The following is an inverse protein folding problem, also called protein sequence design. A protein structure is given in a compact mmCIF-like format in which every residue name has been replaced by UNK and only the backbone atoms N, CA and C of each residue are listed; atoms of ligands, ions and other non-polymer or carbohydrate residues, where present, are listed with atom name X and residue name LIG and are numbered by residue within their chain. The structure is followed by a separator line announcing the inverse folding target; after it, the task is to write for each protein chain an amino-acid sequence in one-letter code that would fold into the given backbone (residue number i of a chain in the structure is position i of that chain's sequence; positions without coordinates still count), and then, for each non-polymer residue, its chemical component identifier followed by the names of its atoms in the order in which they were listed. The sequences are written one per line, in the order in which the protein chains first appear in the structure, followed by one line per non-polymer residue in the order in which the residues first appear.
data_IF_017561450089
#
_entry.id   IF_017561450089
#
_cell.length_a   1.000
_cell.length_b   1.000
_cell.length_c   1.000
_cell.angle_alpha   90.00
_cell.angle_beta   90.00
_cell.angle_gamma   90.00
#
_symmetry.space_group_name_H-M   'P 1'
#
loop_
_entity.id
_entity.type
_entity.pdbx_description
1 polymer ?
#
# COMPACT_ATOMS: atom_id res chain seq x y z
N UNK A 1 -15.88 27.81 -22.50
CA UNK A 1 -15.60 27.33 -23.97
C UNK A 1 -13.90 27.20 -24.25
N UNK A 2 -13.11 26.35 -24.98
CA UNK A 2 -11.74 26.21 -24.86
C UNK A 2 -11.15 25.04 -23.73
N UNK A 3 -10.90 24.05 -23.74
CA UNK A 3 -9.88 23.43 -23.01
C UNK A 3 -8.25 23.64 -24.29
N UNK A 4 -6.92 23.29 -23.33
CA UNK A 4 -5.62 22.35 -23.48
C UNK A 4 -5.51 21.32 -22.66
N UNK A 5 -5.75 20.31 -22.12
CA UNK A 5 -4.72 19.33 -22.63
C UNK A 5 -3.46 19.11 -21.92
N UNK A 6 -3.00 18.89 -20.64
CA UNK A 6 -2.26 18.57 -20.02
C UNK A 6 -2.20 16.94 -19.82
N UNK A 7 -1.59 16.16 -19.96
CA UNK A 7 -1.26 14.90 -20.30
C UNK A 7 -0.73 14.66 -18.89
N UNK A 8 -1.65 13.93 -17.94
CA UNK A 8 -1.12 13.13 -17.14
C UNK A 8 -0.48 11.62 -17.13
N UNK A 9 -0.03 10.95 -18.31
CA UNK A 9 0.05 9.85 -18.82
C UNK A 9 0.53 8.55 -17.61
N UNK A 10 -0.43 8.62 -17.04
CA UNK A 10 -0.21 7.39 -16.22
C UNK A 10 -1.76 6.80 -16.22
N UNK A 11 -1.92 5.11 -16.76
CA UNK A 11 -3.14 4.72 -16.24
C UNK A 11 -3.37 4.48 -14.77
N UNK A 12 -4.35 5.11 -14.40
CA UNK A 12 -4.79 4.66 -13.01
C UNK A 12 -5.62 3.45 -13.13
N UNK A 13 -5.35 2.21 -13.27
CA UNK A 13 -6.09 1.08 -12.63
C UNK A 13 -6.54 1.72 -11.59
N UNK A 14 -7.79 1.83 -11.43
CA UNK A 14 -8.29 2.42 -9.64
C UNK A 14 -8.00 1.01 -8.98
N UNK A 15 -7.12 1.06 -8.58
CA UNK A 15 -6.81 0.22 -6.85
C UNK A 15 -7.21 1.58 -6.10
N UNK A 16 -8.17 1.52 -5.43
CA UNK A 16 -9.09 1.74 -3.99
C UNK A 16 -8.15 2.18 -2.79
N UNK A 17 -6.77 2.64 -3.07
CA UNK A 17 -5.90 2.64 -2.39
C UNK A 17 -5.31 4.07 -1.79
N UNK A 18 -4.95 4.81 -1.42
CA UNK A 18 -4.25 6.17 -1.07
C UNK A 18 -3.43 6.02 -1.49
N UNK A 19 -2.70 7.42 -1.94
CA UNK A 19 -1.33 7.58 -2.59
C UNK A 19 -0.33 6.66 -1.57
N UNK A 20 0.82 7.02 -2.02
CA UNK A 20 1.84 5.69 -1.17
C UNK A 20 1.97 4.33 -0.46
N UNK A 21 0.92 3.98 -1.03
CA UNK A 21 0.51 2.34 -0.41
C UNK A 21 0.19 1.44 -1.89
N UNK A 22 0.26 -0.25 -1.65
CA UNK A 22 0.00 -0.80 -2.36
C UNK A 22 -0.74 -1.75 -2.82
N UNK A 23 -1.50 -2.05 -3.61
CA UNK A 23 -3.09 -3.17 -3.54
C UNK A 23 -2.38 -4.26 -3.36
N UNK A 24 -3.27 -5.50 -2.50
CA UNK A 24 -3.53 -6.74 -1.87
C UNK A 24 -3.49 -7.45 -3.40
N UNK A 25 -2.95 -8.72 -3.91
CA UNK A 25 -3.27 -9.38 -4.57
C UNK A 25 -4.74 -10.37 -4.46
N UNK A 26 -5.10 -10.37 -3.08
CA UNK A 26 -5.94 -11.21 -2.73
C UNK A 26 -7.70 -10.54 -2.69
N UNK A 27 -7.47 -8.91 -2.06
CA UNK A 27 -8.22 -8.51 -1.44
C UNK A 27 -8.41 -6.63 -2.27
N UNK A 28 -9.19 -6.39 -2.80
CA UNK A 28 -9.39 -5.16 -3.77
C UNK A 28 -9.53 -3.98 -2.66
N UNK A 29 -10.17 -4.16 -1.68
CA UNK A 29 -9.67 -3.76 -0.50
C UNK A 29 -8.93 -3.48 1.01
N UNK A 30 -7.63 -4.24 0.06
CA UNK A 30 -6.82 -3.86 1.18
C UNK A 30 -5.49 -3.28 0.57
N UNK A 31 -4.82 -2.54 1.61
CA UNK A 31 -3.83 -1.56 0.95
C UNK A 31 -2.50 -2.01 2.15
N UNK A 32 -1.65 -1.69 1.60
CA UNK A 32 -0.17 -1.93 2.31
C UNK A 32 0.27 -0.77 2.47
N UNK A 33 1.20 0.01 3.53
CA UNK A 33 2.02 0.55 3.47
C UNK A 33 3.72 0.02 3.84
N UNK A 34 4.58 0.32 3.43
CA UNK A 34 6.10 0.64 3.65
C UNK A 34 6.32 1.32 4.57
N UNK A 35 6.43 1.49 5.70
CA UNK A 35 7.86 2.01 6.70
C UNK A 35 9.10 1.77 6.49
N UNK A 36 9.65 3.19 5.86
CA UNK A 36 11.40 3.01 6.01
C UNK A 36 12.03 3.42 7.58
N UNK A 37 11.60 3.29 8.17
CA UNK A 37 11.71 3.33 9.71
C UNK A 37 12.00 1.85 10.34
N UNK A 38 12.58 1.49 11.33
CA UNK A 38 12.97 0.39 12.52
C UNK A 38 12.25 0.68 13.52
N UNK A 39 11.33 0.25 13.75
CA UNK A 39 10.76 0.78 15.24
C UNK A 39 10.62 -0.90 15.75
N UNK A 40 10.80 -1.11 17.06
CA UNK A 40 10.00 -2.19 17.66
C UNK A 40 8.91 -2.40 17.44
N UNK A 41 8.08 -3.38 17.51
CA UNK A 41 7.26 -4.21 17.04
C UNK A 41 5.83 -3.51 17.13
N UNK A 42 5.75 -2.72 18.88
CA UNK A 42 4.68 -2.39 19.36
C UNK A 42 4.88 -0.92 19.11
N UNK A 43 5.66 -0.14 18.29
CA UNK A 43 5.75 1.20 17.93
C UNK A 43 5.77 1.41 16.48
N UNK A 44 6.00 -0.25 16.05
CA UNK A 44 5.46 -0.41 14.59
C UNK A 44 4.25 -0.43 14.30
N UNK A 45 3.36 -0.72 15.24
CA UNK A 45 1.51 -1.41 15.56
C UNK A 45 0.95 0.11 15.68
N UNK A 46 1.67 1.09 16.30
CA UNK A 46 1.16 2.23 16.94
C UNK A 46 1.14 3.37 15.81
N UNK A 47 2.47 2.75 15.01
CA UNK A 47 2.77 4.11 13.80
C UNK A 47 1.45 3.17 12.56
N UNK A 48 0.90 1.95 12.30
CA UNK A 48 0.27 1.33 11.37
C UNK A 48 -1.16 2.06 11.45
N UNK A 49 -1.34 2.05 12.87
CA UNK A 49 -2.83 2.22 13.42
C UNK A 49 -3.09 3.83 13.28
N UNK A 50 -2.09 4.77 13.41
CA UNK A 50 -2.30 6.41 13.63
C UNK A 50 -2.11 6.44 11.95
N UNK A 51 -2.49 5.35 11.05
CA UNK A 51 -2.62 5.75 9.87
C UNK A 51 -3.84 5.36 9.55
N UNK A 52 -4.85 4.74 10.04
CA UNK A 52 -5.91 3.97 10.07
C UNK A 52 -5.66 2.89 9.25
N UNK A 53 -4.75 1.42 9.88
CA UNK A 53 -4.22 0.91 9.34
C UNK A 53 -3.90 -0.28 10.53
N UNK A 54 -3.65 -1.78 10.55
CA UNK A 54 -3.02 -2.18 11.14
C UNK A 54 -1.56 -2.76 10.32
N UNK A 55 -0.31 -3.58 11.97
CA UNK A 55 0.45 -4.60 11.02
C UNK A 55 0.32 -5.65 10.33
N UNK A 56 0.62 -5.66 8.96
CA UNK A 56 0.07 -6.79 7.71
C UNK A 56 0.26 -8.10 8.38
N UNK A 57 -0.84 -9.27 7.72
CA UNK A 57 -0.80 -10.52 8.12
C UNK A 57 -0.82 -11.33 7.16
N UNK A 58 -0.60 -12.01 6.78
CA UNK A 58 -0.11 -12.93 5.49
C UNK A 58 -1.01 -14.31 5.59
N UNK A 59 -2.16 -13.88 4.92
CA UNK A 59 -2.97 -15.44 4.62
C UNK A 59 -2.91 -15.93 3.17
N UNK A 60 -1.63 -15.81 2.03
CA UNK A 60 -1.27 -16.17 1.16
C UNK A 60 0.10 -16.61 1.20
N UNK A 61 0.77 -17.62 0.23
CA UNK A 61 1.87 -17.72 -0.19
C UNK A 61 1.85 -16.35 -1.39
N UNK A 62 1.23 -16.34 -1.97
CA UNK A 62 1.14 -15.40 -2.97
C UNK A 62 1.17 -14.02 -2.88
N UNK A 63 0.92 -13.65 -1.48
CA UNK A 63 0.56 -12.62 -0.90
C UNK A 63 2.16 -12.24 -0.33
N UNK A 64 2.62 -13.53 0.95
CA UNK A 64 3.89 -13.20 1.40
C UNK A 64 5.39 -13.20 0.62
N UNK A 65 4.91 -13.87 -0.70
CA UNK A 65 5.84 -13.36 -1.70
C UNK A 65 6.17 -12.02 -2.27
N UNK A 66 4.62 -11.58 -2.08
CA UNK A 66 4.69 -10.36 -2.74
C UNK A 66 4.77 -9.24 -1.95
N UNK A 67 5.03 -9.48 -0.79
CA UNK A 67 5.40 -8.28 0.36
C UNK A 67 6.93 -8.57 0.31
N UNK A 68 7.57 -9.80 0.67
CA UNK A 68 8.57 -10.40 0.48
C UNK A 68 9.48 -9.58 -0.35
N UNK A 69 9.11 -8.72 -1.52
CA UNK A 69 9.40 -8.21 -2.46
C UNK A 69 9.94 -6.51 -2.19
N UNK A 70 9.17 -6.23 -1.35
CA UNK A 70 8.87 -4.92 -1.24
C UNK A 70 9.76 -4.03 0.12
N UNK A 71 10.32 -4.94 0.67
CA UNK A 71 11.36 -4.79 1.86
C UNK A 71 12.90 -4.54 1.45
N UNK A 72 12.79 -4.47 0.30
CA UNK A 72 15.03 -4.23 -0.85
C UNK A 72 14.25 -2.67 -1.31
#
# INVERSE_FOLDING_TARGET
MFLPYLLSLTGFLATNCPEGTSPSLSNPNLCYFFGTQRLPYMNAEENCVARDGHLTTTHSVAEDIYLSRKDL
#
